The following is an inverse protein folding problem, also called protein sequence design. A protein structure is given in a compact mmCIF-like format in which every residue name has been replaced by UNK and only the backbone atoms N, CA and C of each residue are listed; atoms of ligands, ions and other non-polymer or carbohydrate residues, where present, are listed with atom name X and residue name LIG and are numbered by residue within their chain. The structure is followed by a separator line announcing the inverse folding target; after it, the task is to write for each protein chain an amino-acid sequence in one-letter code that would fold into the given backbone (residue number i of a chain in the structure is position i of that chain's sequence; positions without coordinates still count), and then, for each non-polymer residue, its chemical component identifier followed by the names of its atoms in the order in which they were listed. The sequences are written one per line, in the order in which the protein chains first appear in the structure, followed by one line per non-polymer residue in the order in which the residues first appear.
data_IF_464275180239
#
_entry.id   IF_464275180239
#
_cell.length_a   1.000
_cell.length_b   1.000
_cell.length_c   1.000
_cell.angle_alpha   90.00
_cell.angle_beta   90.00
_cell.angle_gamma   90.00
#
_symmetry.space_group_name_H-M   'P 1'
#
loop_
_entity.id
_entity.type
_entity.pdbx_description
1 polymer ?
#
# COMPACT_ATOMS: atom_id res chain seq x y z
N UNK A 1 -35.79 -41.49 11.11
CA UNK A 1 -34.26 -42.26 10.91
C UNK A 1 -33.14 -41.25 10.31
N UNK A 2 -32.39 -40.72 11.13
CA UNK A 2 -31.06 -40.42 10.95
C UNK A 2 -31.39 -38.78 10.18
N UNK A 3 -31.69 -37.78 10.55
CA UNK A 3 -31.27 -36.35 10.43
C UNK A 3 -30.04 -36.34 10.95
N UNK A 4 -28.77 -36.23 9.63
CA UNK A 4 -27.55 -35.97 10.39
C UNK A 4 -27.06 -34.52 10.40
N UNK A 5 -27.12 -33.81 10.86
CA UNK A 5 -26.24 -32.37 11.21
C UNK A 5 -24.84 -32.97 10.64
N UNK A 6 -24.33 -32.29 9.63
CA UNK A 6 -22.89 -32.07 9.29
C UNK A 6 -22.38 -30.74 10.23
N UNK A 7 -21.94 -30.72 11.08
CA UNK A 7 -21.11 -29.77 11.46
C UNK A 7 -19.97 -28.77 10.21
N UNK A 8 -20.38 -27.86 10.19
CA UNK A 8 -19.78 -26.80 9.18
C UNK A 8 -18.57 -25.89 10.40
N UNK A 9 -17.78 -26.71 10.19
CA UNK A 9 -16.48 -26.72 10.89
C UNK A 9 -15.88 -25.16 10.38
N UNK A 10 -16.11 -24.04 10.96
CA UNK A 10 -15.83 -22.81 10.40
C UNK A 10 -16.21 -21.77 11.31
N UNK A 11 -14.90 -22.13 12.41
CA UNK A 11 -14.83 -20.93 13.72
C UNK A 11 -13.68 -20.76 14.16
N UNK A 12 -12.48 -20.72 13.22
CA UNK A 12 -11.20 -20.32 13.90
C UNK A 12 -11.09 -19.61 15.07
N UNK A 13 -11.02 -19.90 16.38
CA UNK A 13 -11.27 -19.40 17.14
C UNK A 13 -10.33 -18.19 17.23
N UNK A 14 -10.34 -16.45 16.80
CA UNK A 14 -9.03 -15.94 16.82
C UNK A 14 -7.94 -15.89 17.45
N UNK A 15 -7.56 -16.63 18.57
CA UNK A 15 -6.79 -17.04 19.68
C UNK A 15 -5.96 -18.06 18.94
N UNK A 16 -6.30 -18.71 18.52
CA UNK A 16 -5.12 -20.42 18.03
C UNK A 16 -4.57 -20.13 17.21
N UNK A 17 -5.33 -19.37 16.09
CA UNK A 17 -4.34 -18.83 14.83
C UNK A 17 -3.02 -17.74 15.34
N UNK A 18 -3.54 -16.80 16.16
CA UNK A 18 -2.59 -16.09 17.32
C UNK A 18 -1.20 -16.62 17.87
N UNK A 19 -1.50 -17.99 18.68
CA UNK A 19 -0.60 -18.73 19.17
C UNK A 19 -0.03 -18.96 18.22
N UNK A 20 -0.29 -19.81 17.72
CA UNK A 20 0.54 -20.43 16.21
C UNK A 20 1.61 -19.78 15.63
N UNK A 21 1.22 -18.55 15.34
CA UNK A 21 2.00 -17.19 14.57
C UNK A 21 2.88 -16.80 15.24
N UNK A 22 2.77 -16.33 17.06
CA UNK A 22 3.85 -15.94 17.36
C UNK A 22 4.75 -16.14 17.78
N UNK A 23 5.55 -15.07 17.74
CA UNK A 23 5.15 -13.42 17.70
C UNK A 23 4.91 -12.86 16.77
N UNK A 24 5.20 -13.71 15.61
CA UNK A 24 4.90 -12.65 13.86
C UNK A 24 3.38 -12.43 13.64
N UNK A 25 2.50 -12.60 14.44
CA UNK A 25 1.32 -11.83 14.51
C UNK A 25 1.20 -10.35 14.62
N UNK A 26 2.23 -9.67 15.65
CA UNK A 26 2.11 -8.59 15.77
C UNK A 26 2.51 -7.62 14.37
N UNK A 27 3.18 -8.07 13.34
CA UNK A 27 3.43 -7.69 12.38
C UNK A 27 2.75 -6.90 11.48
N UNK A 28 1.64 -7.30 11.08
CA UNK A 28 0.28 -7.12 10.91
C UNK A 28 -0.07 -5.34 11.29
N UNK A 29 0.60 -5.02 13.22
CA UNK A 29 0.08 -3.95 13.59
C UNK A 29 1.53 -2.97 13.01
N UNK A 30 2.33 -3.56 12.20
CA UNK A 30 3.84 -2.84 12.29
C UNK A 30 3.81 -1.77 10.60
N UNK A 31 3.87 -1.01 10.27
CA UNK A 31 4.23 -0.48 8.75
C UNK A 31 5.28 -1.51 8.31
N UNK A 32 5.07 -1.79 7.19
CA UNK A 32 5.60 -2.35 6.27
C UNK A 32 6.98 -2.43 5.61
N UNK A 33 7.62 -0.75 6.23
CA UNK A 33 9.03 -0.61 5.75
C UNK A 33 9.39 -0.83 7.38
N UNK A 34 9.22 -1.06 8.45
CA UNK A 34 10.05 -1.84 9.56
C UNK A 34 10.12 -3.18 10.22
N UNK A 35 9.22 -4.14 8.72
CA UNK A 35 9.13 -5.06 9.03
C UNK A 35 10.88 -5.98 9.35
N UNK A 36 11.16 -5.91 8.16
CA UNK A 36 13.01 -6.36 7.65
C UNK A 36 13.71 -6.09 8.63
N UNK A 37 14.04 -4.98 9.12
CA UNK A 37 14.59 -4.15 9.52
C UNK A 37 14.33 -5.24 11.72
N UNK A 38 13.02 -4.95 11.93
CA UNK A 38 12.21 -5.76 13.26
C UNK A 38 12.60 -7.05 13.29
N UNK A 39 12.46 -7.77 12.46
CA UNK A 39 12.80 -9.23 11.86
C UNK A 39 14.08 -9.37 11.90
N UNK A 40 15.09 -9.06 11.04
CA UNK A 40 16.48 -9.23 11.11
C UNK A 40 17.62 -8.69 12.46
N UNK A 41 16.85 -7.53 12.86
CA UNK A 41 17.74 -7.01 14.01
C UNK A 41 17.91 -8.17 15.24
N UNK A 42 19.39 -8.17 15.50
CA UNK A 42 20.37 -9.40 16.28
C UNK A 42 20.46 -8.73 17.44
N UNK A 43 20.13 -7.70 18.00
CA UNK A 43 19.82 -6.82 19.38
C UNK A 43 19.18 -7.20 19.99
N UNK A 44 18.69 -8.19 21.00
CA UNK A 44 17.61 -8.06 21.96
C UNK A 44 16.67 -9.08 21.23
N UNK A 45 15.61 -9.57 21.46
CA UNK A 45 14.30 -10.44 21.51
C UNK A 45 13.29 -10.11 20.64
N UNK A 46 12.98 -11.02 19.45
CA UNK A 46 11.85 -11.04 18.72
C UNK A 46 10.31 -10.73 18.97
N UNK A 47 10.41 -11.77 20.33
CA UNK A 47 9.59 -11.87 20.63
C UNK A 47 9.10 -10.44 21.81
N UNK A 48 10.24 -10.02 22.40
CA UNK A 48 9.79 -8.80 23.14
C UNK A 48 9.58 -7.60 22.33
N UNK A 49 10.63 -7.50 21.06
CA UNK A 49 10.71 -6.58 20.07
C UNK A 49 9.44 -6.12 19.19
N UNK A 50 9.41 -7.08 18.70
CA UNK A 50 7.51 -7.10 17.75
C UNK A 50 6.17 -6.32 18.38
N UNK A 51 6.04 -6.43 19.64
CA UNK A 51 5.22 -6.15 20.31
C UNK A 51 5.23 -4.22 20.60
N UNK A 52 6.33 -4.29 20.79
CA UNK A 52 7.08 -2.82 21.37
C UNK A 52 6.84 -1.90 20.65
N UNK A 53 7.64 -2.40 19.10
CA UNK A 53 7.64 -1.42 18.62
C UNK A 53 6.77 -0.78 17.60
N UNK A 54 5.13 -1.00 17.59
CA UNK A 54 3.79 -0.19 17.52
C UNK A 54 4.37 0.48 18.90
N UNK A 55 4.34 0.46 19.97
CA UNK A 55 4.14 1.06 20.83
C UNK A 55 5.48 2.27 21.23
N UNK A 56 6.55 1.69 20.65
CA UNK A 56 7.60 2.94 20.43
C UNK A 56 7.42 4.17 19.32
N UNK A 57 6.59 3.46 18.44
CA UNK A 57 6.52 4.42 16.95
C UNK A 57 5.36 5.31 17.04
N UNK A 58 4.27 4.79 18.48
CA UNK A 58 3.34 5.62 18.94
C UNK A 58 3.73 6.91 19.79
N UNK A 59 4.65 6.21 20.97
CA UNK A 59 5.52 7.28 21.51
C UNK A 59 6.49 8.28 21.17
N UNK A 60 6.97 8.07 19.90
CA UNK A 60 7.62 9.33 19.38
C UNK A 60 6.73 9.95 18.84
N UNK A 61 5.79 9.41 17.99
CA UNK A 61 5.23 10.32 17.17
C UNK A 61 4.44 11.46 17.89
N UNK A 62 4.03 10.86 19.04
CA UNK A 62 3.70 11.68 20.18
C UNK A 62 4.29 12.87 21.02
N UNK A 63 6.22 13.08 20.37
CA UNK A 63 7.13 13.47 21.00
C UNK A 63 7.91 13.33 22.46
N UNK A 64 7.46 11.69 22.60
CA UNK A 64 7.88 11.02 23.61
C UNK A 64 8.54 9.80 23.54
N UNK A 65 9.49 9.36 24.67
CA UNK A 65 9.99 8.01 24.77
C UNK A 65 8.84 7.27 25.34
N UNK A 66 8.60 5.67 25.50
CA UNK A 66 7.68 4.72 25.55
C UNK A 66 8.49 4.25 27.09
N UNK A 67 7.55 3.59 27.53
CA UNK A 67 8.53 3.06 29.15
C UNK A 67 9.64 2.40 29.26
N UNK A 68 10.73 2.64 29.89
CA UNK A 68 11.97 2.12 29.84
C UNK A 68 12.42 0.64 30.13
N UNK A 69 10.92 0.07 30.17
CA UNK A 69 10.66 -1.36 30.42
C UNK A 69 10.32 -2.30 29.33
N UNK A 70 10.42 -1.00 27.77
CA UNK A 70 10.44 -1.46 26.46
C UNK A 70 11.54 -1.48 25.89
N UNK A 71 12.74 -2.56 26.40
CA UNK A 71 13.98 -2.58 26.01
C UNK A 71 14.00 -3.50 24.44
N UNK A 72 13.52 -4.38 24.07
CA UNK A 72 13.32 -4.91 22.94
C UNK A 72 13.84 -6.22 23.93
N UNK A 73 14.80 -6.46 24.59
CA UNK A 73 15.39 -7.47 25.19
C UNK A 73 17.02 -7.23 25.15
N UNK A 74 17.09 -5.65 25.04
CA UNK A 74 18.56 -4.85 25.31
C UNK A 74 18.54 -3.89 26.01
N UNK A 75 18.16 -4.37 27.78
CA UNK A 75 18.52 -2.71 28.37
C UNK A 75 19.72 -1.92 27.59
N UNK A 76 21.34 -2.39 28.32
CA UNK A 76 21.96 -1.41 27.98
C UNK A 76 21.75 -0.84 26.51
N UNK A 77 21.54 -1.63 25.64
CA UNK A 77 21.84 -0.90 24.27
C UNK A 77 20.47 -0.32 24.07
N UNK A 78 19.67 0.21 24.37
CA UNK A 78 18.39 0.50 24.25
C UNK A 78 18.25 1.54 25.19
N UNK A 79 18.99 1.89 26.48
CA UNK A 79 18.90 2.90 27.31
C UNK A 79 20.05 4.01 26.67
N UNK A 80 21.37 3.66 26.53
CA UNK A 80 22.27 4.60 25.54
C UNK A 80 21.34 5.00 24.18
N UNK A 81 20.61 4.15 22.82
CA UNK A 81 19.90 4.92 22.51
C UNK A 81 19.09 6.13 22.42
N UNK A 82 18.04 5.28 24.01
CA UNK A 82 17.24 6.71 24.52
C UNK A 82 18.02 7.84 24.92
N UNK A 83 18.74 7.53 25.83
CA UNK A 83 20.04 9.33 25.73
C UNK A 83 20.42 9.79 25.18
N UNK A 84 20.85 9.08 23.37
CA UNK A 84 21.20 10.05 22.50
C UNK A 84 19.76 10.23 21.67
N UNK A 85 18.62 9.89 21.69
CA UNK A 85 17.28 10.14 21.21
C UNK A 85 17.05 11.75 21.56
N UNK A 86 16.95 11.44 23.25
CA UNK A 86 16.84 12.59 24.30
C UNK A 86 17.57 14.27 24.31
N UNK A 87 19.45 13.39 23.77
CA UNK A 87 19.95 14.84 23.37
C UNK A 87 19.98 15.21 22.18
N UNK A 88 19.25 14.43 21.20
CA UNK A 88 19.33 15.04 20.25
C UNK A 88 18.25 15.56 19.61
N UNK A 89 17.29 15.76 20.72
CA UNK A 89 15.74 16.24 20.57
C UNK A 89 15.03 15.69 19.71
N UNK A 90 15.28 13.85 19.27
CA UNK A 90 14.41 13.75 17.60
C UNK A 90 12.74 13.69 18.52
N UNK A 91 12.80 13.75 19.57
CA UNK A 91 11.27 13.93 20.39
C UNK A 91 10.29 14.62 19.86
N UNK A 92 10.87 15.64 19.85
CA UNK A 92 10.30 17.29 19.14
C UNK A 92 10.14 16.81 17.64
N UNK A 93 11.32 16.26 16.88
CA UNK A 93 11.64 16.41 15.54
C UNK A 93 10.43 15.55 14.99
N UNK A 94 10.22 14.19 15.97
CA UNK A 94 9.11 13.28 15.48
C UNK A 94 7.43 13.53 15.84
N UNK A 95 7.25 14.77 16.75
CA UNK A 95 6.07 15.08 17.21
C UNK A 95 5.19 14.99 15.77
N UNK A 96 4.22 14.65 15.77
CA UNK A 96 2.88 15.01 14.73
C UNK A 96 3.15 14.03 13.41
N UNK A 97 4.54 13.35 13.53
CA UNK A 97 4.96 12.84 12.16
C UNK A 97 5.23 11.73 12.25
N UNK A 98 4.02 10.28 11.63
CA UNK A 98 4.14 8.82 11.84
C UNK A 98 5.70 8.45 10.87
N UNK A 99 5.68 9.37 10.21
CA UNK A 99 7.00 9.32 8.86
C UNK A 99 8.26 9.35 9.50
N UNK A 100 8.76 10.71 10.55
CA UNK A 100 9.84 10.96 11.31
C UNK A 100 9.87 9.44 12.43
N UNK A 101 8.92 9.27 13.20
CA UNK A 101 8.76 8.39 14.38
C UNK A 101 9.07 6.91 13.39
N UNK A 102 9.01 6.40 12.31
CA UNK A 102 9.78 5.47 11.40
C UNK A 102 10.84 5.53 10.99
N UNK A 103 11.40 6.51 10.91
CA UNK A 103 12.68 6.56 10.78
C UNK A 103 13.80 6.46 12.13
N UNK A 104 13.23 7.28 12.82
CA UNK A 104 14.39 7.08 13.95
C UNK A 104 14.29 5.62 14.63
N UNK A 105 13.19 4.81 14.18
CA UNK A 105 13.24 3.54 14.62
C UNK A 105 14.36 2.55 13.61
N UNK A 106 14.22 3.02 12.01
CA UNK A 106 14.31 2.26 11.46
C UNK A 106 16.24 2.27 11.33
N UNK A 107 16.65 3.79 11.72
CA UNK A 107 17.77 3.97 11.98
C UNK A 107 18.11 3.19 13.16
N UNK A 108 17.56 3.23 14.11
CA UNK A 108 17.86 2.54 15.54
C UNK A 108 17.73 1.08 15.05
N UNK A 109 17.30 0.37 14.89
CA UNK A 109 17.22 -1.35 14.83
C UNK A 109 18.36 -1.23 13.58
N UNK A 110 18.98 -0.99 12.58
CA UNK A 110 20.28 -0.56 11.89
C UNK A 110 21.74 -0.71 12.81
N UNK A 111 21.35 0.26 13.44
CA UNK A 111 22.56 0.45 14.89
C UNK A 111 22.69 -1.10 15.44
N UNK A 112 20.98 -1.05 16.05
CA UNK A 112 21.47 -2.19 16.84
C UNK A 112 21.38 -3.49 16.38
N UNK A 113 22.03 -3.43 15.23
CA UNK A 113 22.18 -5.33 14.59
C UNK A 113 23.36 -4.98 14.56
N UNK A 114 23.64 -4.29 14.21
CA UNK A 114 25.67 -4.01 13.99
C UNK A 114 26.40 -4.38 15.40
N UNK A 115 25.65 -4.24 16.46
CA UNK A 115 26.27 -5.09 17.37
C UNK A 115 26.65 -6.35 17.34
N UNK A 116 26.35 -7.35 16.63
CA UNK A 116 26.93 -8.57 16.36
C UNK A 116 27.82 -8.40 16.04
N UNK A 117 28.64 -7.12 15.10
CA UNK A 117 29.54 -7.11 14.61
C UNK A 117 31.04 -6.75 14.92
N UNK A 118 31.16 -6.77 16.57
CA UNK A 118 31.53 -6.15 17.33
C UNK A 118 32.99 -7.64 17.52
N UNK A 119 33.67 -7.08 17.04
CA UNK A 119 35.07 -7.73 17.70
C UNK A 119 35.56 -8.32 18.88
N UNK A 120 35.89 -9.91 18.66
CA UNK A 120 35.74 -10.58 20.16
C UNK A 120 36.89 -9.61 21.12
N UNK A 121 37.79 -9.07 20.78
CA UNK A 121 38.42 -7.99 21.94
C UNK A 121 37.95 -7.05 22.57
N UNK A 122 36.58 -6.75 21.95
CA UNK A 122 35.90 -5.37 22.13
C UNK A 122 35.19 -5.44 23.43
N UNK A 123 34.74 -4.91 24.63
CA UNK A 123 33.85 -4.93 25.44
C UNK A 123 32.43 -4.82 24.64
N UNK A 124 31.56 -5.65 25.05
CA UNK A 124 30.36 -5.79 24.83
C UNK A 124 29.51 -3.39 25.44
N UNK A 125 30.08 -3.07 26.43
CA UNK A 125 29.69 -1.49 26.62
C UNK A 125 30.69 -1.22 25.45
N UNK A 126 31.71 -1.14 25.44
CA UNK A 126 32.92 -0.13 24.09
C UNK A 126 32.41 0.02 22.85
N UNK A 127 31.38 -1.44 22.36
CA UNK A 127 30.54 -1.46 21.69
C UNK A 127 29.61 -0.99 21.32
N UNK A 128 28.17 -0.92 22.47
CA UNK A 128 27.28 0.59 22.43
C UNK A 128 27.93 1.62 22.65
N UNK A 129 28.97 1.88 23.30
CA UNK A 129 28.86 3.33 23.33
C UNK A 129 29.83 3.83 21.63
N UNK A 130 30.44 2.64 21.09
CA UNK A 130 30.80 3.12 19.58
C UNK A 130 29.26 3.22 18.94
N UNK A 131 28.13 2.24 18.45
CA UNK A 131 27.25 2.49 18.44
C UNK A 131 26.16 3.78 18.73
N UNK A 132 25.98 4.11 19.65
CA UNK A 132 25.33 5.29 20.22
C UNK A 132 26.20 6.67 19.26
N UNK A 133 27.82 6.57 19.27
CA UNK A 133 28.94 7.74 18.76
C UNK A 133 28.40 7.80 17.32
N UNK A 134 27.80 6.31 16.57
CA UNK A 134 27.89 6.64 14.92
C UNK A 134 26.62 6.87 14.64
N UNK A 135 25.34 6.78 15.91
CA UNK A 135 24.04 6.88 15.86
C UNK A 135 23.82 8.32 15.68
N UNK A 136 24.64 9.07 16.38
CA UNK A 136 24.46 10.67 17.20
C UNK A 136 25.45 11.52 15.67
N UNK A 137 26.89 11.15 15.27
CA UNK A 137 26.97 11.48 13.91
C UNK A 137 25.82 11.27 12.95
N UNK A 138 25.44 10.64 12.42
CA UNK A 138 24.48 9.95 11.37
C UNK A 138 23.48 10.68 11.41
N UNK A 139 22.65 11.32 12.62
CA UNK A 139 21.42 12.55 13.22
C UNK A 139 21.97 13.62 13.03
N UNK A 140 23.05 14.00 13.47
CA UNK A 140 23.66 15.63 13.20
C UNK A 140 23.78 16.10 12.17
N UNK A 141 23.54 15.13 10.60
CA UNK A 141 23.81 15.51 9.55
C UNK A 141 22.46 15.15 9.00
N UNK A 142 21.67 14.24 9.64
CA UNK A 142 19.92 13.72 8.76
C UNK A 142 19.15 14.84 9.73
N UNK A 143 18.93 15.62 10.73
CA UNK A 143 18.47 16.44 11.38
C UNK A 143 18.84 17.82 10.44
N UNK A 144 19.34 18.54 10.12
CA UNK A 144 19.49 19.51 9.62
C UNK A 144 18.65 19.05 8.06
N UNK A 145 18.90 18.19 7.64
CA UNK A 145 18.52 18.19 6.26
C UNK A 145 16.57 17.89 6.73
N UNK A 146 16.05 16.64 7.69
CA UNK A 146 14.73 16.87 7.62
C UNK A 146 13.80 18.26 8.57
N UNK A 147 14.68 19.01 8.86
CA UNK A 147 14.17 20.20 9.77
C UNK A 147 13.91 20.82 8.75
N UNK A 148 14.12 21.45 7.31
CA UNK A 148 14.79 21.61 6.09
C UNK A 148 12.71 21.23 5.04
N UNK A 149 13.02 19.80 5.11
CA UNK A 149 11.78 18.97 4.68
C UNK A 149 10.63 19.38 5.54
N UNK A 150 10.74 19.42 7.21
CA UNK A 150 9.51 19.74 7.49
C UNK A 150 9.31 21.29 7.54
N UNK A 151 9.90 21.91 7.22
CA UNK A 151 9.74 23.48 7.25
C UNK A 151 9.04 23.83 6.02
N UNK A 152 9.57 23.49 4.87
CA UNK A 152 8.63 23.06 3.39
C UNK A 152 6.98 22.08 3.53
N UNK A 153 7.18 21.16 4.45
CA UNK A 153 6.05 20.24 4.51
C UNK A 153 5.02 20.61 5.75
N UNK A 154 5.81 22.03 6.62
CA UNK A 154 5.08 22.54 7.92
C UNK A 154 3.48 22.25 7.54
N UNK A 155 2.30 21.94 6.78
CA UNK A 155 1.15 21.61 6.66
C UNK A 155 1.02 20.58 5.85
N UNK A 156 1.83 19.94 5.19
CA UNK A 156 1.37 18.72 4.74
C UNK A 156 1.90 17.68 5.30
N UNK A 157 0.38 17.43 6.84
CA UNK A 157 0.04 16.37 7.36
C UNK A 157 0.32 14.71 7.48
N UNK A 158 0.44 14.52 5.78
CA UNK A 158 0.89 13.47 5.48
C UNK A 158 2.70 12.98 4.98
N UNK A 159 3.63 13.87 5.31
CA UNK A 159 5.15 12.65 5.20
C UNK A 159 5.16 11.28 5.63
N UNK A 160 4.10 11.09 5.66
CA UNK A 160 3.85 9.37 6.38
C UNK A 160 4.45 8.82 4.42
N UNK A 161 4.63 8.99 3.23
CA UNK A 161 4.73 8.04 2.62
C UNK A 161 6.63 8.19 1.96
N UNK A 162 7.12 9.33 2.27
CA UNK A 162 8.40 9.47 1.98
C UNK A 162 9.41 9.29 2.46
N UNK A 163 10.16 8.35 1.75
CA UNK A 163 11.17 7.46 2.23
C UNK A 163 12.63 7.77 1.97
N UNK A 164 13.22 8.71 3.46
CA UNK A 164 14.48 9.23 3.65
C UNK A 164 15.77 9.18 2.68
N UNK A 165 15.78 8.03 1.99
CA UNK A 165 16.81 6.96 1.20
C UNK A 165 16.68 7.83 -0.36
N UNK A 166 15.08 7.90 -0.56
CA UNK A 166 14.86 8.55 -1.77
C UNK A 166 15.10 10.16 -2.16
N UNK A 167 14.84 10.40 -0.83
CA UNK A 167 15.13 12.23 -0.68
C UNK A 167 16.39 12.59 -0.59
N UNK A 168 16.98 11.90 0.03
CA UNK A 168 18.54 12.56 0.02
C UNK A 168 19.50 13.16 -1.08
N UNK A 169 19.07 12.03 -1.81
CA UNK A 169 19.14 12.25 -3.45
C UNK A 169 19.05 13.49 -4.28
N UNK A 170 17.51 14.04 -3.83
CA UNK A 170 16.83 15.00 -4.22
C UNK A 170 16.68 16.09 -3.40
N UNK A 171 17.58 16.22 -2.26
CA UNK A 171 17.67 17.65 -1.37
C UNK A 171 18.82 18.35 -1.98
N UNK A 172 19.60 17.64 -2.70
CA UNK A 172 20.50 18.50 -3.41
C UNK A 172 20.43 19.32 -4.98
N UNK A 173 18.87 18.76 -5.29
CA UNK A 173 18.55 18.96 -6.75
C UNK A 173 18.12 20.58 -6.77
N UNK A 174 18.40 21.24 -8.40
CA UNK A 174 17.98 22.51 -8.46
C UNK A 174 16.23 22.99 -7.82
N UNK A 175 15.63 21.50 -8.09
CA UNK A 175 14.12 21.89 -7.96
C UNK A 175 13.95 22.32 -6.47
N UNK A 176 14.49 21.51 -5.81
CA UNK A 176 14.31 21.50 -4.71
C UNK A 176 14.90 22.65 -3.27
N UNK A 177 15.49 23.41 -4.04
CA UNK A 177 16.36 24.90 -3.87
C UNK A 177 14.84 25.85 -4.30
N UNK A 178 14.82 25.49 -5.57
CA UNK A 178 13.66 26.63 -6.03
C UNK A 178 12.49 26.62 -4.92
N UNK A 179 11.87 25.29 -4.73
CA UNK A 179 11.09 24.96 -3.82
C UNK A 179 11.22 25.60 -2.22
N UNK A 180 12.29 25.83 -1.74
CA UNK A 180 12.92 26.48 -0.69
C UNK A 180 12.40 27.93 -0.50
N UNK A 181 13.20 28.14 -1.79
CA UNK A 181 13.18 29.60 -2.32
C UNK A 181 11.60 30.28 -2.69
N UNK A 182 10.24 29.38 -3.14
CA UNK A 182 9.59 29.70 -2.92
C UNK A 182 8.42 30.09 -1.89
N UNK A 183 8.79 28.30 -1.18
CA UNK A 183 8.59 28.76 0.11
C UNK A 183 8.66 29.64 1.42
N UNK A 184 10.19 30.19 1.23
CA UNK A 184 10.23 31.43 1.94
C UNK A 184 9.70 32.80 1.53
N UNK A 185 9.15 32.72 0.04
CA UNK A 185 8.14 33.70 -0.82
C UNK A 185 7.07 33.53 -0.26
N UNK A 186 6.78 32.47 0.41
CA UNK A 186 5.15 32.09 1.05
C UNK A 186 4.92 33.04 2.17
N UNK A 187 6.09 32.58 2.80
CA UNK A 187 6.42 32.99 4.78
C UNK A 187 6.33 34.60 4.32
N UNK A 188 6.46 35.18 3.57
CA UNK A 188 6.50 36.89 3.52
C UNK A 188 5.12 37.24 3.34
N UNK A 189 4.11 36.56 2.54
CA UNK A 189 3.02 36.78 2.41
C UNK A 189 1.72 36.09 2.79
N UNK A 190 1.82 35.72 4.19
CA UNK A 190 0.95 34.90 5.12
C UNK A 190 -0.60 35.34 5.22
N UNK A 191 -1.34 36.50 4.20
CA UNK A 191 -2.80 36.90 3.90
C UNK A 191 -2.73 35.65 2.45
N UNK A 192 -1.70 35.26 1.52
CA UNK A 192 -2.19 35.02 0.53
C UNK A 192 -2.23 33.04 0.69
N UNK A 193 -1.73 32.74 1.88
CA UNK A 193 -1.73 31.58 2.72
C UNK A 193 -3.17 31.67 3.23
N UNK A 194 -3.92 32.47 4.26
CA UNK A 194 -4.91 32.09 4.41
C UNK A 194 -6.09 32.39 3.60
N UNK A 195 -5.76 33.11 2.80
CA UNK A 195 -6.61 33.14 1.61
C UNK A 195 -6.95 32.09 0.94
N UNK A 196 -5.92 31.50 0.73
CA UNK A 196 -5.42 30.10 -0.07
C UNK A 196 -6.70 28.71 1.10
N UNK A 197 -5.88 29.22 2.21
CA UNK A 197 -6.52 28.01 3.20
C UNK A 197 -8.27 28.11 3.21
N UNK A 198 -8.84 29.40 3.07
CA UNK A 198 -9.90 29.42 3.20
C UNK A 198 -10.40 29.55 1.98
N UNK A 199 -9.88 29.30 0.77
CA UNK A 199 -10.82 28.14 -0.59
C UNK A 199 -11.53 27.22 -0.32
N UNK A 200 -12.93 27.06 -0.37
CA UNK A 200 -13.70 25.88 -0.32
C UNK A 200 -13.91 26.13 1.25
N UNK A 201 -13.59 26.62 1.72
CA UNK A 201 -13.98 26.68 3.16
C UNK A 201 -15.72 27.74 3.12
N UNK A 202 -15.96 28.73 2.41
CA UNK A 202 -16.94 28.99 2.28
C UNK A 202 -18.73 28.27 2.86
N UNK A 203 -18.51 28.57 4.05
CA UNK A 203 -19.94 28.06 4.47
C UNK A 203 -20.66 27.28 3.51
N UNK A 204 -21.30 26.20 3.77
CA UNK A 204 -22.14 25.03 3.40
C UNK A 204 -23.64 26.23 3.15
N UNK A 205 -23.84 26.47 1.53
CA UNK A 205 -24.62 27.37 1.67
C UNK A 205 -26.17 26.08 0.97
N UNK A 206 -26.39 25.80 2.67
CA UNK A 206 -27.83 24.80 2.11
C UNK A 206 -28.87 25.95 1.83
N UNK A 207 -28.79 26.51 1.53
CA UNK A 207 -29.79 27.47 0.70
C UNK A 207 -29.37 27.45 -1.40
N UNK A 208 -28.73 26.16 -1.39
CA UNK A 208 -28.55 26.11 -3.01
C UNK A 208 -29.44 24.51 -3.09
N UNK A 209 -30.05 25.36 -3.77
CA UNK A 209 -30.82 23.75 -4.63
C UNK A 209 -29.99 22.80 -4.72
N UNK A 210 -30.36 21.56 -4.65
CA UNK A 210 -29.57 20.08 -4.85
C UNK A 210 -29.46 20.32 -6.26
N UNK A 211 -28.35 19.48 -6.90
CA UNK A 211 -27.84 19.48 -8.02
C UNK A 211 -28.70 18.34 -8.79
N UNK A 212 -29.56 19.02 -9.90
CA UNK A 212 -30.56 18.64 -10.46
C UNK A 212 -30.45 17.10 -11.08
N UNK A 213 -29.37 16.42 -11.33
CA UNK A 213 -28.82 15.02 -11.71
C UNK A 213 -27.84 14.71 -10.98
N UNK A 214 -28.27 13.59 -9.76
CA UNK A 214 -27.67 13.07 -8.96
C UNK A 214 -27.21 11.73 -9.99
N UNK A 215 -26.85 11.84 -11.31
CA UNK A 215 -26.17 10.37 -11.75
C UNK A 215 -25.40 10.04 -10.84
N UNK A 216 -25.43 8.60 -9.88
CA UNK A 216 -24.30 8.33 -9.94
C UNK A 216 -23.31 7.73 -11.12
N UNK A 217 -21.91 8.83 -10.79
CA UNK A 217 -20.93 8.45 -12.02
C UNK A 217 -20.75 6.93 -11.58
N UNK A 218 -21.08 6.32 -12.84
CA UNK A 218 -20.83 4.65 -12.75
C UNK A 218 -19.19 4.52 -13.26
N UNK A 219 -18.42 5.63 -12.92
CA UNK A 219 -16.31 5.35 -13.23
C UNK A 219 -16.01 4.59 -12.46
N UNK A 220 -16.39 3.99 -11.12
CA UNK A 220 -15.70 4.00 -10.14
C UNK A 220 -15.48 1.96 -10.85
N UNK A 221 -14.27 2.07 -11.54
CA UNK A 221 -13.97 0.66 -12.01
C UNK A 221 -13.88 -0.16 -11.43
N UNK A 222 -15.06 -1.14 -11.46
CA UNK A 222 -15.12 -2.51 -10.32
C UNK A 222 -13.79 -3.15 -10.48
N UNK A 223 -13.38 -3.28 -9.29
CA UNK A 223 -12.01 -4.33 -9.13
C UNK A 223 -12.41 -5.86 -10.16
N UNK A 224 -11.52 -5.91 -11.10
CA UNK A 224 -11.85 -7.51 -11.55
C UNK A 224 -11.35 -8.47 -10.50
N UNK A 225 -12.23 -9.52 -10.22
CA UNK A 225 -12.48 -10.72 -9.55
C UNK A 225 -12.11 -12.09 -10.64
N UNK A 226 -11.26 -12.65 -10.15
CA UNK A 226 -10.62 -14.07 -11.03
C UNK A 226 -11.74 -15.07 -10.62
N UNK A 227 -12.69 -15.17 -11.74
CA UNK A 227 -13.88 -16.08 -11.36
C UNK A 227 -13.46 -17.23 -12.01
N UNK A 228 -13.15 -18.42 -11.15
CA UNK A 228 -12.80 -19.81 -11.67
C UNK A 228 -14.44 -20.32 -12.37
N UNK A 229 -14.18 -20.47 -14.16
CA UNK A 229 -14.93 -20.31 -15.37
C UNK A 229 -14.48 -22.50 -15.06
N UNK A 230 -15.62 -23.05 -14.62
CA UNK A 230 -15.19 -24.78 -14.97
C UNK A 230 -16.25 -25.54 -16.24
N UNK A 231 -15.39 -25.64 -17.41
CA UNK A 231 -16.33 -26.21 -18.64
C UNK A 231 -15.95 -27.82 -18.83
N UNK A 232 -17.34 -28.32 -19.15
CA UNK A 232 -16.99 -29.42 -19.09
C UNK A 232 -16.63 -30.18 -20.71
N UNK A 233 -15.75 -30.70 -20.67
CA UNK A 233 -15.31 -31.02 -22.05
C UNK A 233 -15.70 -32.61 -22.23
N UNK A 234 -16.57 -32.88 -22.87
CA UNK A 234 -16.70 -34.01 -23.61
C UNK A 234 -15.77 -34.83 -24.25
N UNK A 235 -15.98 -36.01 -24.36
CA UNK A 235 -14.57 -37.14 -25.11
C UNK A 235 -13.12 -36.34 -24.87
N UNK A 236 -12.91 -36.01 -23.77
CA UNK A 236 -11.66 -35.70 -23.19
C UNK A 236 -11.32 -36.58 -22.20
N UNK A 237 -10.11 -37.56 -22.07
CA UNK A 237 -9.70 -38.92 -21.26
C UNK A 237 -9.52 -37.54 -19.75
N UNK A 238 -10.15 -38.31 -18.57
CA UNK A 238 -10.13 -37.61 -17.40
C UNK A 238 -10.62 -38.77 -16.42
N UNK A 239 -12.38 -38.43 -16.00
CA UNK A 239 -12.81 -39.65 -15.44
C UNK A 239 -14.42 -40.37 -16.42
N UNK A 240 -14.09 -41.74 -16.15
CA UNK A 240 -15.26 -42.27 -17.06
C UNK A 240 -16.52 -41.91 -16.36
N UNK A 241 -17.67 -41.40 -16.88
CA UNK A 241 -18.77 -40.90 -16.34
C UNK A 241 -19.89 -41.93 -16.65
N UNK A 242 -19.60 -42.54 -17.88
CA UNK A 242 -20.93 -43.95 -18.42
C UNK A 242 -20.36 -44.62 -19.90
N UNK A 243 -21.22 -44.92 -20.36
CA UNK A 243 -21.19 -45.46 -21.67
C UNK A 243 -22.35 -44.96 -22.72
N UNK A 244 -21.21 -44.67 -23.76
CA UNK A 244 -22.21 -44.21 -24.72
C UNK A 244 -22.29 -45.31 -26.11
N UNK A 245 -22.64 -44.72 -27.31
CA UNK A 245 -22.71 -45.72 -28.44
C UNK A 245 -21.45 -44.34 -29.10
N UNK A 246 -20.27 -44.76 -29.45
CA UNK A 246 -19.69 -44.29 -30.74
C UNK A 246 -18.91 -44.97 -31.43
N UNK A 247 -18.22 -44.31 -32.62
CA UNK A 247 -17.44 -45.15 -33.60
C UNK A 247 -15.93 -45.31 -32.69
N UNK A 248 -15.35 -44.50 -31.29
CA UNK A 248 -14.46 -44.62 -31.05
C UNK A 248 -13.24 -45.91 -30.43
N UNK A 249 -12.99 -46.49 -31.63
CA UNK A 249 -11.97 -48.06 -31.11
C UNK A 249 -10.98 -48.04 -29.71
N UNK A 250 -10.53 -46.62 -29.56
CA UNK A 250 -9.24 -46.33 -28.63
C UNK A 250 -10.33 -46.22 -27.25
N UNK A 251 -11.81 -46.32 -27.19
CA UNK A 251 -12.53 -46.24 -25.63
C UNK A 251 -13.98 -47.66 -25.79
N UNK A 252 -13.40 -48.50 -26.82
CA UNK A 252 -14.35 -49.49 -27.21
C UNK A 252 -14.33 -49.93 -25.68
N UNK A 253 -15.58 -51.14 -25.14
CA UNK A 253 -16.07 -51.71 -24.18
C UNK A 253 -15.24 -52.93 -24.89
N UNK A 254 -14.80 -53.91 -23.85
CA UNK A 254 -14.40 -55.30 -23.71
C UNK A 254 -15.31 -56.26 -24.02
N UNK A 255 -16.57 -56.10 -23.74
CA UNK A 255 -17.60 -56.44 -24.72
C UNK A 255 -17.98 -56.53 -25.99
N UNK A 256 -17.76 -55.31 -26.75
CA UNK A 256 -17.18 -55.09 -28.20
C UNK A 256 -15.99 -56.13 -28.73
N UNK A 257 -14.94 -55.43 -28.04
CA UNK A 257 -13.95 -56.73 -28.44
C UNK A 257 -14.28 -57.86 -28.50
N UNK A 258 -14.73 -58.40 -27.52
CA UNK A 258 -14.82 -59.60 -27.93
C UNK A 258 -15.37 -60.03 -28.95
N UNK A 259 -16.21 -59.78 -30.01
CA UNK A 259 -16.84 -60.30 -31.15
C UNK A 259 -15.41 -59.93 -32.41
N UNK A 260 -15.02 -59.39 -32.09
CA UNK A 260 -14.01 -58.74 -33.10
C UNK A 260 -13.77 -60.27 -33.99
N UNK A 261 -13.08 -60.83 -32.67
CA UNK A 261 -12.81 -62.58 -32.84
C UNK A 261 -13.41 -63.59 -33.36
N UNK A 262 -14.92 -62.92 -32.98
CA UNK A 262 -15.74 -64.11 -33.22
C UNK A 262 -16.25 -64.73 -34.78
N UNK A 263 -16.76 -66.12 -35.13
CA UNK A 263 -17.10 -66.25 -36.52
C UNK A 263 -18.52 -65.73 -36.73
N UNK A 264 -19.27 -65.51 -35.97
CA UNK A 264 -20.67 -65.19 -36.33
C UNK A 264 -20.91 -63.83 -35.59
N UNK A 265 -19.92 -63.44 -34.37
CA UNK A 265 -20.59 -62.03 -33.78
C UNK A 265 -19.83 -60.65 -34.96
N UNK A 266 -18.66 -61.13 -35.39
CA UNK A 266 -17.40 -60.13 -36.11
C UNK A 266 -18.63 -59.10 -36.93
N UNK A 267 -19.24 -59.37 -37.91
CA UNK A 267 -20.05 -59.28 -38.71
C UNK A 267 -21.22 -58.31 -37.98
N UNK A 268 -21.71 -58.40 -37.13
CA UNK A 268 -22.58 -57.68 -36.41
C UNK A 268 -21.93 -56.13 -35.72
N UNK A 269 -20.73 -56.34 -35.41
CA UNK A 269 -19.57 -55.59 -34.81
C UNK A 269 -19.41 -53.98 -36.01
N UNK A 270 -18.84 -54.97 -37.14
CA UNK A 270 -18.50 -54.50 -38.40
C UNK A 270 -19.61 -53.59 -38.40
N UNK A 271 -20.96 -54.01 -38.88
CA UNK A 271 -21.86 -52.95 -39.14
C UNK A 271 -22.52 -52.00 -37.81
N UNK A 272 -22.56 -52.51 -36.51
CA UNK A 272 -22.07 -51.37 -35.77
C UNK A 272 -21.21 -50.40 -35.22
N UNK A 273 -19.81 -50.50 -35.66
CA UNK A 273 -18.51 -49.72 -36.06
C UNK A 273 -18.82 -48.70 -37.16
N UNK A 274 -19.76 -49.07 -38.74
CA UNK A 274 -19.87 -49.17 -39.47
C UNK A 274 -20.99 -47.40 -39.52
N UNK A 275 -21.59 -47.56 -38.61
CA UNK A 275 -22.96 -46.53 -37.93
C UNK A 275 -22.68 -46.39 -36.75
N UNK A 276 -21.17 -46.55 -36.06
CA UNK A 276 -20.90 -45.64 -35.21
C UNK A 276 -21.75 -45.84 -33.58
N UNK A 277 -22.28 -47.50 -33.74
CA UNK A 277 -23.23 -48.16 -32.89
C UNK A 277 -22.16 -48.88 -31.49
N UNK A 278 -20.99 -48.70 -31.90
CA UNK A 278 -20.05 -49.32 -30.67
C UNK A 278 -20.65 -48.65 -29.19
N UNK A 279 -20.34 -49.49 -28.33
CA UNK A 279 -20.42 -49.47 -26.67
C UNK A 279 -18.81 -48.46 -26.58
N UNK A 280 -18.87 -47.49 -25.82
CA UNK A 280 -17.79 -46.71 -25.71
C UNK A 280 -17.64 -46.37 -24.21
N UNK A 281 -16.77 -45.92 -23.79
CA UNK A 281 -16.23 -45.29 -22.38
C UNK A 281 -16.82 -43.48 -22.71
N UNK A 282 -17.58 -43.07 -21.83
CA UNK A 282 -17.89 -41.84 -22.17
C UNK A 282 -17.18 -41.22 -21.05
N UNK A 283 -16.05 -40.28 -20.90
CA UNK A 283 -15.44 -39.44 -20.99
C UNK A 283 -15.72 -37.60 -21.10
N UNK A 284 -15.98 -37.48 -19.33
CA UNK A 284 -15.67 -35.98 -18.96
C UNK A 284 -14.75 -35.54 -18.32
N UNK A 285 -14.33 -34.25 -19.03
CA UNK A 285 -13.21 -33.44 -18.44
C UNK A 285 -13.49 -32.61 -17.99
N UNK A 286 -13.16 -31.77 -16.83
CA UNK A 286 -13.17 -30.42 -16.20
C UNK A 286 -11.99 -29.76 -16.29
N UNK A 287 -12.51 -28.59 -17.50
CA UNK A 287 -11.10 -28.06 -17.44
C UNK A 287 -11.82 -26.56 -16.80
N UNK A 288 -10.91 -25.95 -15.61
CA UNK A 288 -11.26 -25.34 -14.83
C UNK A 288 -10.30 -23.26 -15.59
N UNK A 289 -11.07 -22.62 -16.25
CA UNK A 289 -10.03 -21.69 -16.53
C UNK A 289 -10.31 -20.37 -15.39
N UNK A 290 -9.69 -19.56 -15.26
CA UNK A 290 -9.70 -18.31 -14.64
C UNK A 290 -9.31 -17.57 -15.37
N UNK A 291 -11.11 -16.36 -15.03
CA UNK A 291 -10.76 -15.10 -16.21
C UNK A 291 -11.07 -14.57 -15.35
N UNK A 292 -10.47 -12.86 -15.27
CA UNK A 292 -10.65 -11.85 -14.24
C UNK A 292 -12.55 -11.41 -15.53
N UNK A 293 -13.07 -11.52 -14.20
CA UNK A 293 -14.39 -10.73 -15.04
C UNK A 293 -14.91 -9.41 -13.82
N UNK A 294 -15.82 -8.48 -13.95
CA UNK A 294 -16.55 -7.71 -13.32
C UNK A 294 -17.25 -8.26 -12.50
N UNK A 295 -17.09 -7.58 -10.87
CA UNK A 295 -17.77 -8.32 -9.84
C UNK A 295 -19.19 -7.93 -9.98
N UNK A 296 -20.12 -8.80 -9.68
CA UNK A 296 -21.59 -8.60 -10.25
C UNK A 296 -22.25 -8.74 -9.00
N UNK A 297 -21.82 -9.75 -8.10
CA UNK A 297 -22.14 -10.57 -6.98
C UNK A 297 -22.19 -9.42 -5.48
N UNK A 298 -21.18 -8.58 -5.56
CA UNK A 298 -21.39 -7.43 -4.74
C UNK A 298 -21.96 -6.51 -5.06
N UNK A 299 -23.35 -6.32 -4.82
CA UNK A 299 -24.17 -5.43 -4.61
C UNK A 299 -23.70 -4.08 -4.77
N UNK A 300 -22.95 -3.34 -6.16
CA UNK A 300 -22.67 -1.71 -6.02
C UNK A 300 -23.25 -1.58 -4.77
N UNK A 301 -21.66 -1.07 -3.56
CA UNK A 301 -22.75 0.09 -2.49
C UNK A 301 -23.39 1.26 -3.06
N UNK A 302 -24.40 1.19 -2.94
CA UNK A 302 -25.80 1.91 -3.28
C UNK A 302 -24.48 3.55 -2.35
N UNK A 303 -24.35 4.43 -3.46
CA UNK A 303 -23.68 5.45 -2.85
C UNK A 303 -25.06 6.04 -2.48
N UNK A 304 -24.96 6.18 -0.86
CA UNK A 304 -26.18 7.34 0.07
C UNK A 304 -25.73 8.68 -0.96
N UNK A 305 -26.59 9.28 -1.11
CA UNK A 305 -26.18 10.76 -1.25
C UNK A 305 -25.25 10.94 -0.64
N UNK A 306 -23.97 11.30 -1.34
CA UNK A 306 -22.73 11.52 -0.03
C UNK A 306 -23.44 12.73 0.53
N UNK A 307 -23.30 12.82 2.07
CA UNK A 307 -23.54 14.39 2.61
C UNK A 307 -22.43 14.98 1.85
N UNK A 308 -22.82 16.45 1.37
CA UNK A 308 -22.32 16.96 0.25
C UNK A 308 -20.75 16.86 0.41
N UNK A 309 -20.46 16.00 -0.39
CA UNK A 309 -18.87 15.39 -0.64
C UNK A 309 -18.04 16.75 -0.18
N UNK A 310 -17.10 16.52 0.81
CA UNK A 310 -15.94 17.54 1.24
C UNK A 310 -15.25 18.27 0.09
N UNK A 311 -15.24 19.46 0.60
CA UNK A 311 -14.56 21.21 -0.92
C UNK A 311 -13.93 20.35 -1.30
N UNK A 312 -14.71 20.53 -2.58
CA UNK A 312 -14.49 19.96 -3.99
C UNK A 312 -12.71 20.13 -4.45
N UNK A 313 -12.17 19.47 -5.75
CA UNK A 313 -10.73 19.08 -6.10
C UNK A 313 -10.43 20.63 -6.17
N UNK A 314 -9.14 20.85 -6.05
CA UNK A 314 -8.62 22.40 -6.19
C UNK A 314 -7.67 22.31 -7.71
N UNK A 315 -8.59 23.45 -8.63
CA UNK A 315 -8.15 23.73 -9.88
C UNK A 315 -7.57 24.94 -10.17
N UNK A 316 -5.97 25.21 -10.06
CA UNK A 316 -4.91 25.90 -10.00
C UNK A 316 -5.03 26.34 -11.72
N UNK A 317 -5.44 27.59 -11.91
CA UNK A 317 -5.21 28.08 -13.34
C UNK A 317 -3.85 29.45 -13.06
N UNK A 318 -3.40 29.03 -14.21
CA UNK A 318 -1.90 29.27 -13.96
C UNK A 318 -1.45 30.27 -15.47
N UNK A 319 -1.67 31.42 -15.32
CA UNK A 319 -0.57 32.09 -16.26
C UNK A 319 0.87 31.75 -16.95
N UNK A 320 1.85 31.72 -17.53
CA UNK A 320 2.73 31.62 -18.13
C UNK A 320 3.44 32.42 -19.27
N UNK A 321 2.75 33.61 -19.40
CA UNK A 321 3.18 34.64 -20.92
C UNK A 321 4.05 35.49 -20.07
N UNK A 322 4.71 36.39 -20.81
CA UNK A 322 6.34 36.63 -20.84
C UNK A 322 5.79 37.85 -20.15
N UNK A 323 4.77 38.47 -19.76
CA UNK A 323 4.63 39.17 -18.42
C UNK A 323 4.69 38.69 -17.21
N UNK A 324 4.92 37.40 -16.84
CA UNK A 324 4.55 36.72 -15.53
C UNK A 324 5.90 36.65 -15.11
N UNK A 325 7.00 36.97 -16.24
CA UNK A 325 8.46 36.56 -15.77
C UNK A 325 9.26 37.18 -14.32
N UNK A 326 9.70 36.80 -13.30
CA UNK A 326 10.32 37.78 -12.19
C UNK A 326 9.84 37.59 -11.34
N UNK A 327 8.97 38.62 -10.44
CA UNK A 327 8.67 38.28 -8.72
C UNK A 327 7.09 37.80 -9.08
N UNK A 328 6.44 38.26 -10.24
CA UNK A 328 4.95 37.26 -10.57
C UNK A 328 4.94 36.19 -10.57
N UNK A 329 5.82 35.79 -11.37
CA UNK A 329 6.15 34.58 -11.24
C UNK A 329 6.61 33.50 -9.94
N UNK A 330 7.30 34.02 -8.91
CA UNK A 330 7.62 33.74 -7.63
C UNK A 330 6.10 33.56 -6.72
N UNK A 331 5.76 34.58 -6.99
CA UNK A 331 4.21 34.57 -6.03
C UNK A 331 3.25 33.64 -6.78
N UNK A 332 3.30 33.57 -7.77
CA UNK A 332 2.29 32.60 -8.62
C UNK A 332 3.03 31.04 -8.21
N UNK A 333 4.10 30.53 -8.47
CA UNK A 333 5.12 29.51 -7.94
C UNK A 333 4.45 29.30 -6.08
N UNK A 334 4.55 30.21 -5.58
CA UNK A 334 3.75 30.29 -4.07
C UNK A 334 2.64 29.96 -4.24
N UNK A 335 1.72 30.43 -4.91
CA UNK A 335 0.26 30.13 -4.22
C UNK A 335 -0.24 28.48 -4.95
N UNK A 336 0.74 28.17 -6.19
CA UNK A 336 0.56 27.15 -6.20
C UNK A 336 1.10 25.72 -5.03
N UNK A 337 2.03 26.45 -4.88
CA UNK A 337 2.85 25.35 -3.74
C UNK A 337 1.88 25.40 -2.40
N UNK A 338 1.26 26.74 -2.31
CA UNK A 338 -0.42 26.99 -0.92
C UNK A 338 -1.09 25.99 -1.12
N UNK A 339 -1.56 26.10 -2.40
CA UNK A 339 -2.44 25.19 -3.46
C UNK A 339 -2.42 23.81 -3.10
N UNK A 340 -1.37 23.02 -3.16
CA UNK A 340 -1.29 21.88 -3.17
C UNK A 340 -0.89 21.40 -1.78
N UNK A 341 -0.51 22.16 -0.59
CA UNK A 341 -0.71 21.99 0.41
C UNK A 341 -2.01 22.09 1.16
N UNK A 342 -2.68 22.93 0.85
CA UNK A 342 -4.66 22.70 1.60
C UNK A 342 -4.76 21.59 0.94
N UNK A 343 -4.48 21.60 -0.55
CA UNK A 343 -5.73 20.38 -1.16
C UNK A 343 -5.44 19.27 -0.39
N UNK A 344 -3.90 18.92 -0.25
CA UNK A 344 -3.58 17.59 0.65
C UNK A 344 -4.12 17.53 1.95
N UNK A 345 -3.63 18.79 2.54
CA UNK A 345 -4.08 18.93 4.12
C UNK A 345 -5.61 18.52 4.27
N UNK A 346 -6.44 18.50 2.70
CA UNK A 346 -7.88 18.30 3.25
C UNK A 346 -8.23 16.90 2.68
N UNK A 347 -7.01 16.04 2.03
CA UNK A 347 -7.56 15.44 0.89
C UNK A 347 -7.96 15.23 -0.03
N UNK A 348 -7.79 16.63 -0.74
CA UNK A 348 -8.50 17.04 -1.86
C UNK A 348 -7.66 16.73 -3.13
N UNK A 349 -7.95 16.51 -4.06
CA UNK A 349 -7.19 16.24 -5.58
C UNK A 349 -6.90 17.40 -6.12
N UNK A 350 -5.70 17.66 -6.31
CA UNK A 350 -5.19 19.02 -6.91
C UNK A 350 -4.59 19.12 -8.35
N UNK A 351 -5.22 19.56 -9.16
CA UNK A 351 -5.05 20.14 -10.48
C UNK A 351 -4.59 21.09 -11.29
N UNK A 352 -2.96 21.40 -11.47
CA UNK A 352 -2.68 22.60 -12.44
C UNK A 352 -3.22 22.99 -14.00
N UNK A 353 -3.62 23.92 -14.50
CA UNK A 353 -3.73 23.90 -15.67
C UNK A 353 -2.93 25.36 -15.73
N UNK A 354 -1.37 25.22 -16.47
CA UNK A 354 -0.56 25.97 -16.86
C UNK A 354 -0.61 26.20 -18.15
N UNK A 355 -1.24 27.66 -18.39
CA UNK A 355 -1.60 28.55 -19.86
C UNK A 355 -0.96 29.31 -20.43
N UNK A 356 -0.48 29.89 -21.48
CA UNK A 356 0.54 30.81 -21.76
C UNK A 356 0.11 30.93 -23.41
N UNK A 357 0.92 30.83 -24.45
CA UNK A 357 0.47 31.07 -25.75
C UNK A 357 -0.46 30.57 -26.56
N UNK A 358 -1.08 30.87 -27.71
CA UNK A 358 -2.00 30.43 -28.28
C UNK A 358 -1.89 28.75 -28.59
N UNK A 359 -2.75 28.06 -28.06
CA UNK A 359 -2.17 26.37 -28.09
C UNK A 359 -1.18 25.78 -26.91
N UNK A 360 -0.79 26.50 -26.19
CA UNK A 360 0.09 26.12 -25.20
C UNK A 360 -0.76 26.09 -23.14
N UNK A 361 -1.71 24.38 -23.37
CA UNK A 361 -1.81 24.16 -22.20
C UNK A 361 -1.25 23.28 -21.91
N UNK A 362 -0.64 23.17 -20.20
CA UNK A 362 -0.52 21.82 -19.59
C UNK A 362 -1.09 22.22 -18.77
N UNK A 363 -1.66 20.44 -18.76
CA UNK A 363 -2.34 20.21 -17.35
C UNK A 363 -1.53 18.83 -16.68
N UNK A 364 -1.40 18.85 -15.46
CA UNK A 364 -0.80 18.34 -14.56
C UNK A 364 -1.83 17.63 -13.11
N UNK A 365 -1.69 16.93 -12.90
CA UNK A 365 -2.05 16.39 -11.80
C UNK A 365 -0.86 16.35 -10.55
N UNK A 366 -1.43 17.46 -9.24
CA UNK A 366 -0.32 17.56 -8.67
C UNK A 366 -0.62 16.91 -7.35
N UNK A 367 0.19 15.97 -7.17
CA UNK A 367 0.09 14.44 -6.16
C UNK A 367 1.34 14.56 -5.29
N UNK A 368 1.70 14.76 -3.95
CA UNK A 368 2.59 14.49 -3.31
C UNK A 368 2.84 12.67 -3.01
N UNK A 369 3.55 12.68 -4.43
CA UNK A 369 4.02 11.14 -4.17
C UNK A 369 5.28 11.07 -3.85
N UNK A 370 6.15 9.86 -3.51
CA UNK A 370 7.38 8.79 -3.22
C UNK A 370 7.87 9.36 -4.73
N UNK A 371 7.46 9.74 -5.69
CA UNK A 371 8.12 9.35 -6.53
C UNK A 371 8.53 11.16 -7.34
N UNK A 372 7.77 11.99 -6.67
CA UNK A 372 7.88 13.38 -7.00
C UNK A 372 6.46 13.82 -7.32
N UNK A 373 6.33 15.08 -7.81
CA UNK A 373 6.03 15.92 -7.84
C UNK A 373 5.59 15.47 -9.69
#
# INVERSE_FOLDING_TARGET
MFDADVPVADAAMPGRAAAANAPFHHLHALPRALWQAALVCSSGATDRRLPDLSCWQRALQAGRLPDAGRDWGDPDACAALRGAITDLDLCALTQGSAAMARQVLGVMLWHLDRLVDRPAAQSRDAAIDHMVQAFRAEWATQRQDWEQVLALFKSLGDLAHLNWDTLQGRLDSRGWREAQRIGAVLDTVPELARFIDAVGRAHRRDDLPPAADPRPRIDAARQPVAVAITTELLDQPSEVRGVKRSGQLARMLASEAAMVRHPVLARLWRARFAEQQLLTYEDAALATQWRLQADTHTPAPVAMPQAPVGQGPMLVCLDTSGSMRGAPENVAKACVLQALRTAHASGRACRLLAFGGSGELLEQELALTPQGL
#
